data_IF_538083523975
#
_entry.id   IF_538083523975
#
_cell.length_a   1.000
_cell.length_b   1.000
_cell.length_c   1.000
_cell.angle_alpha   90.00
_cell.angle_beta   90.00
_cell.angle_gamma   90.00
#
_symmetry.space_group_name_H-M   'P 1'
#
loop_
_entity.id
_entity.type
_entity.pdbx_description
1 polymer ?
#
# COMPACT_ATOMS: atom_id res chain seq x y z
N UNK A 1 13.03 8.09 16.00
CA UNK A 1 13.98 8.26 15.08
C UNK A 1 13.76 9.86 14.36
N UNK A 2 13.09 9.84 13.57
CA UNK A 2 12.98 10.75 12.58
C UNK A 2 12.83 12.17 13.07
N UNK A 3 12.41 12.53 14.00
CA UNK A 3 12.41 13.65 15.00
C UNK A 3 13.89 13.88 15.12
N UNK A 4 14.86 12.79 15.88
CA UNK A 4 16.08 13.20 16.25
C UNK A 4 17.16 13.10 15.00
N UNK A 5 16.76 12.77 13.47
CA UNK A 5 17.43 13.12 12.76
C UNK A 5 17.66 14.41 12.25
N UNK A 6 15.91 15.18 12.15
CA UNK A 6 15.51 16.19 11.81
C UNK A 6 16.49 17.22 12.89
N UNK A 7 16.42 17.03 13.65
CA UNK A 7 17.27 17.83 15.20
C UNK A 7 18.59 17.56 15.03
N UNK A 8 19.48 16.73 14.33
CA UNK A 8 21.13 16.86 14.05
C UNK A 8 21.74 17.56 13.66
N UNK A 9 21.10 18.93 12.72
CA UNK A 9 21.56 19.73 12.18
C UNK A 9 20.48 20.73 12.50
N UNK A 10 21.05 22.32 12.49
CA UNK A 10 20.58 23.22 12.05
C UNK A 10 19.59 23.94 11.09
N UNK A 11 18.27 24.04 10.65
CA UNK A 11 17.55 24.67 9.72
C UNK A 11 17.23 25.60 9.20
N UNK A 12 16.63 25.71 8.33
CA UNK A 12 16.47 27.35 7.71
C UNK A 12 14.95 27.28 6.88
N UNK A 13 14.24 27.87 7.71
CA UNK A 13 12.93 27.96 6.56
C UNK A 13 13.29 27.48 4.86
N UNK A 14 14.44 27.76 4.25
CA UNK A 14 14.64 27.60 2.73
C UNK A 14 15.34 25.99 2.85
N UNK A 15 15.13 25.18 3.95
CA UNK A 15 15.35 23.93 3.71
C UNK A 15 13.96 23.07 3.60
N UNK A 16 13.01 23.93 4.21
CA UNK A 16 11.63 23.09 4.22
C UNK A 16 11.10 23.38 2.73
N UNK A 17 9.82 22.33 2.61
CA UNK A 17 9.63 20.79 3.48
C UNK A 17 10.86 20.05 3.74
N UNK A 18 11.36 19.32 4.58
CA UNK A 18 11.75 18.22 5.13
C UNK A 18 10.63 16.81 4.64
N UNK A 19 11.11 16.25 3.94
CA UNK A 19 10.30 14.70 3.95
C UNK A 19 11.38 13.36 4.18
N UNK A 20 10.80 13.05 4.94
CA UNK A 20 11.65 10.97 5.41
C UNK A 20 10.54 10.21 5.60
N UNK A 21 10.82 8.67 4.40
CA UNK A 21 10.14 7.95 4.49
C UNK A 21 11.10 6.86 4.74
N UNK A 22 10.58 5.90 5.42
CA UNK A 22 11.09 4.55 5.61
C UNK A 22 10.05 3.46 5.76
N UNK A 23 10.39 2.34 5.71
CA UNK A 23 9.81 0.81 5.92
C UNK A 23 10.15 0.50 7.03
N UNK A 24 9.61 1.21 8.01
CA UNK A 24 9.68 0.59 9.42
C UNK A 24 8.81 -0.29 10.35
N UNK A 25 9.79 -1.19 11.22
CA UNK A 25 9.20 -2.16 11.93
C UNK A 25 8.87 -1.41 13.64
N UNK A 26 7.44 -2.05 13.23
CA UNK A 26 6.82 -1.69 14.67
C UNK A 26 6.23 -2.51 15.15
N UNK A 27 6.46 -2.84 17.06
CA UNK A 27 6.01 -3.38 17.86
C UNK A 27 4.99 -2.71 18.95
N UNK A 28 4.03 -3.24 18.90
CA UNK A 28 3.20 -3.10 20.08
C UNK A 28 2.12 -3.92 21.19
N UNK A 29 2.15 -3.90 22.08
CA UNK A 29 1.76 -4.69 23.04
C UNK A 29 0.17 -5.09 22.71
N UNK A 30 -0.55 -5.23 22.12
CA UNK A 30 -1.89 -5.88 21.60
C UNK A 30 -2.55 -6.83 22.73
N UNK A 31 -3.49 -6.65 22.85
CA UNK A 31 -4.01 -7.67 24.01
C UNK A 31 -4.76 -8.87 23.05
N UNK A 32 -4.49 -9.98 23.51
CA UNK A 32 -4.68 -11.12 22.99
C UNK A 32 -5.89 -11.69 22.18
N UNK A 33 -7.18 -10.73 22.62
CA UNK A 33 -8.23 -11.07 22.19
C UNK A 33 -8.55 -10.02 20.82
N UNK A 34 -7.49 -9.07 20.95
CA UNK A 34 -7.72 -8.19 20.01
C UNK A 34 -7.00 -8.70 18.58
N UNK A 35 -6.24 -9.54 18.50
CA UNK A 35 -5.48 -10.22 17.75
C UNK A 35 -6.57 -10.32 16.27
N UNK A 36 -5.97 -10.47 15.11
CA UNK A 36 -6.78 -10.55 14.12
C UNK A 36 -6.32 -11.19 12.80
N UNK A 37 -5.03 -12.27 12.78
CA UNK A 37 -4.72 -12.43 11.89
C UNK A 37 -4.06 -11.48 11.41
N UNK A 38 -3.67 -11.18 9.66
CA UNK A 38 -2.89 -9.82 9.60
C UNK A 38 -3.50 -8.73 9.61
N UNK A 39 -4.68 -8.67 10.15
CA UNK A 39 -5.14 -6.88 10.39
C UNK A 39 -5.14 -6.76 11.51
N UNK A 40 -4.48 -7.29 12.28
CA UNK A 40 -4.14 -6.62 13.72
C UNK A 40 -2.93 -7.38 14.32
N UNK A 41 -1.97 -7.19 14.58
CA UNK A 41 -0.75 -8.10 14.88
C UNK A 41 0.18 -7.58 15.61
N UNK A 42 1.06 -7.93 16.66
CA UNK A 42 2.04 -6.75 17.26
C UNK A 42 3.13 -6.88 16.82
N UNK A 43 3.58 -7.56 15.65
CA UNK A 43 4.85 -6.62 15.01
C UNK A 43 4.24 -6.60 13.76
N UNK A 44 4.68 -5.17 12.88
CA UNK A 44 4.27 -4.77 11.89
C UNK A 44 5.15 -3.99 11.29
N UNK A 45 5.21 -4.03 9.66
CA UNK A 45 5.87 -2.69 9.17
C UNK A 45 5.04 -1.94 8.06
N UNK A 46 5.19 -0.17 8.56
CA UNK A 46 4.95 0.54 8.07
C UNK A 46 5.60 1.34 7.00
N UNK A 47 4.62 1.98 6.22
CA UNK A 47 5.20 2.72 4.88
C UNK A 47 5.07 4.29 5.59
N UNK A 48 5.85 4.08 6.92
CA UNK A 48 5.75 5.50 7.45
C UNK A 48 6.42 6.91 6.52
N UNK A 49 5.81 7.87 7.33
CA UNK A 49 7.03 9.15 6.72
C UNK A 49 6.36 10.53 7.39
N UNK A 50 7.67 11.24 7.69
CA UNK A 50 7.14 12.64 8.63
C UNK A 50 7.62 13.65 7.64
N UNK A 51 6.69 14.67 7.41
CA UNK A 51 7.12 15.36 7.23
C UNK A 51 6.72 16.85 7.58
N UNK A 52 8.30 17.67 7.89
CA UNK A 52 8.45 19.04 8.65
C UNK A 52 8.30 20.10 7.69
N UNK A 53 7.92 20.75 7.76
CA UNK A 53 7.30 21.96 7.26
C UNK A 53 6.47 23.15 7.94
N UNK A 54 6.92 24.35 7.62
CA UNK A 54 6.42 25.67 8.15
C UNK A 54 4.70 25.26 8.13
N UNK A 55 4.19 26.32 9.03
CA UNK A 55 2.69 26.74 9.19
C UNK A 55 2.26 26.73 7.90
N UNK A 56 2.89 27.76 6.86
CA UNK A 56 2.51 28.40 5.57
C UNK A 56 2.60 27.28 4.53
N UNK A 57 2.87 26.46 4.92
CA UNK A 57 3.12 24.66 4.09
C UNK A 57 2.19 23.95 4.55
N UNK A 58 1.98 23.85 5.71
CA UNK A 58 0.97 22.56 6.02
C UNK A 58 -0.11 22.24 5.33
N UNK A 59 -1.12 22.89 5.00
CA UNK A 59 -2.15 22.41 3.81
C UNK A 59 -1.51 22.24 2.84
N UNK A 60 -0.72 22.53 1.31
CA UNK A 60 -0.30 22.30 0.76
C UNK A 60 0.47 21.15 0.60
N UNK A 61 1.34 20.49 2.36
CA UNK A 61 1.85 19.17 2.14
C UNK A 61 0.80 18.51 2.24
N UNK A 62 -0.10 18.65 3.39
CA UNK A 62 -1.27 17.45 3.52
C UNK A 62 -1.96 17.53 1.91
N UNK A 63 -2.28 18.47 1.61
CA UNK A 63 -2.93 18.24 0.22
C UNK A 63 -2.70 16.92 -0.97
N UNK A 64 -1.03 17.15 -1.11
CA UNK A 64 0.15 16.18 -1.40
C UNK A 64 0.16 15.16 -1.13
N UNK A 65 0.21 14.84 0.16
CA UNK A 65 -0.17 13.90 1.43
C UNK A 65 -1.79 13.05 0.70
N UNK A 66 -2.82 13.86 0.80
CA UNK A 66 -3.56 13.07 0.28
C UNK A 66 -4.09 12.64 -1.51
N UNK A 67 -3.39 13.48 -2.23
CA UNK A 67 -3.53 13.18 -3.30
C UNK A 67 -2.63 11.60 -3.52
N UNK A 68 -1.25 11.56 -3.13
CA UNK A 68 -0.91 10.07 -2.93
C UNK A 68 -1.59 8.98 -2.57
N UNK A 69 -2.31 9.26 -1.41
CA UNK A 69 -3.33 8.17 -1.12
C UNK A 69 -4.23 7.99 -2.24
N UNK A 70 -5.02 8.94 -2.72
CA UNK A 70 -5.83 8.72 -4.01
C UNK A 70 -5.36 8.02 -5.17
N UNK A 71 -3.66 8.32 -5.28
CA UNK A 71 -3.42 7.73 -6.58
C UNK A 71 -3.30 6.16 -5.89
N UNK A 72 -2.57 6.15 -4.85
CA UNK A 72 -2.47 4.41 -3.74
C UNK A 72 -3.65 3.70 -4.49
N UNK A 73 -4.73 3.98 -3.98
CA UNK A 73 -5.96 3.16 -4.21
C UNK A 73 -6.62 3.23 -5.22
N UNK A 74 -6.32 4.34 -5.75
CA UNK A 74 -7.65 4.56 -7.13
C UNK A 74 -6.63 3.97 -8.90
N UNK A 75 -5.25 4.12 -8.79
CA UNK A 75 -4.22 4.23 -9.83
C UNK A 75 -3.94 2.73 -9.49
N UNK A 76 -3.39 2.36 -8.30
CA UNK A 76 -2.26 1.23 -8.51
C UNK A 76 -3.36 -0.24 -8.05
N UNK A 77 -4.58 0.48 -7.26
CA UNK A 77 -5.01 -1.25 -6.54
C UNK A 77 -6.66 -0.44 -7.29
N UNK A 78 -7.15 0.15 -8.09
CA UNK A 78 -8.28 -0.23 -8.60
C UNK A 78 -9.37 0.49 -7.60
N UNK A 79 -9.11 0.56 -6.36
CA UNK A 79 -10.12 0.92 -5.11
C UNK A 79 -10.56 2.20 -5.45
N UNK A 80 -12.29 2.02 -6.27
CA UNK A 80 -12.55 3.26 -6.03
C UNK A 80 -14.09 4.14 -5.04
N UNK A 81 -14.05 2.93 -4.34
CA UNK A 81 -15.17 3.14 -3.06
C UNK A 81 -14.31 3.01 -1.72
N UNK A 82 -14.36 4.46 -1.89
CA UNK A 82 -13.02 5.04 -0.45
C UNK A 82 -13.51 6.59 0.13
N UNK A 83 -13.97 6.96 0.95
CA UNK A 83 -14.32 8.00 1.70
C UNK A 83 -13.01 9.32 2.87
N UNK A 84 -12.77 9.96 2.68
CA UNK A 84 -12.17 10.22 3.73
C UNK A 84 -12.87 10.76 5.40
N UNK A 85 -12.44 10.51 6.79
CA UNK A 85 -13.10 11.23 8.05
C UNK A 85 -11.99 11.70 8.73
N UNK A 86 -12.60 13.00 8.64
CA UNK A 86 -11.73 13.93 9.54
C UNK A 86 -12.14 13.57 11.45
N UNK A 87 -11.16 13.05 11.46
CA UNK A 87 -11.41 12.72 13.10
C UNK A 87 -10.78 14.11 14.17
N UNK A 88 -12.11 14.64 14.50
CA UNK A 88 -11.88 15.51 15.59
C UNK A 88 -11.87 15.30 17.02
N UNK A 89 -11.57 16.26 17.89
CA UNK A 89 -11.18 15.95 19.49
C UNK A 89 -12.98 15.97 19.88
N UNK A 90 -13.09 15.28 21.01
CA UNK A 90 -13.88 15.22 21.60
C UNK A 90 -14.09 16.23 22.91
N UNK A 91 -15.48 16.29 23.48
CA UNK A 91 -15.40 17.34 24.83
C UNK A 91 -14.97 16.73 25.84
N UNK A 92 -13.74 15.67 26.02
CA UNK A 92 -13.17 15.14 27.18
C UNK A 92 -12.07 15.88 26.81
N UNK A 93 -11.90 17.05 27.43
CA UNK A 93 -10.26 17.79 27.21
C UNK A 93 -8.90 16.85 27.85
N UNK A 94 -9.44 16.14 28.81
CA UNK A 94 -8.84 15.12 29.30
C UNK A 94 -7.67 14.38 28.81
N UNK A 95 -8.27 14.07 27.36
CA UNK A 95 -7.74 12.57 26.34
C UNK A 95 -6.87 13.72 25.40
N UNK A 96 -6.60 14.87 25.20
CA UNK A 96 -6.18 15.53 24.07
C UNK A 96 -5.14 16.76 24.41
N UNK A 97 -4.00 16.55 24.20
CA UNK A 97 -2.67 17.60 24.99
C UNK A 97 -2.89 19.03 23.84
N UNK A 98 -2.21 20.07 24.33
CA UNK A 98 -2.23 21.08 23.52
C UNK A 98 -3.15 22.08 24.22
N UNK A 99 -3.66 23.00 23.78
CA UNK A 99 -4.20 24.14 23.37
C UNK A 99 -5.09 25.12 22.63
N UNK A 100 -6.83 24.97 22.78
CA UNK A 100 -7.94 24.98 21.91
C UNK A 100 -7.07 25.51 20.67
N UNK A 101 -6.80 26.91 20.66
CA UNK A 101 -6.04 27.65 19.55
C UNK A 101 -5.57 26.41 18.91
N UNK A 102 -5.02 25.77 19.16
CA UNK A 102 -3.51 24.77 18.67
C UNK A 102 -4.47 23.62 17.52
N UNK A 103 -5.70 23.36 17.97
CA UNK A 103 -6.26 22.33 17.71
C UNK A 103 -6.80 23.61 16.38
N UNK A 104 -7.56 24.38 17.13
CA UNK A 104 -8.65 25.05 15.92
C UNK A 104 -7.52 25.33 14.12
N UNK A 105 -6.65 25.45 14.88
CA UNK A 105 -5.17 25.73 13.79
C UNK A 105 -5.37 24.49 12.76
N UNK A 106 -4.69 23.57 13.83
CA UNK A 106 -4.63 22.13 12.73
C UNK A 106 -5.89 21.76 12.11
N UNK A 107 -7.41 21.72 13.03
CA UNK A 107 -8.40 21.05 12.15
C UNK A 107 -8.45 22.49 10.65
N UNK A 108 -8.26 23.56 11.17
CA UNK A 108 -8.82 24.57 9.39
C UNK A 108 -7.33 24.22 8.55
N UNK A 109 -6.13 24.10 9.02
CA UNK A 109 -5.42 23.88 7.77
C UNK A 109 -6.16 22.53 7.21
N UNK A 110 -6.27 21.12 7.98
CA UNK A 110 -6.72 20.15 7.13
C UNK A 110 -8.35 20.06 6.73
N UNK A 111 -8.99 20.77 7.11
CA UNK A 111 -10.28 21.11 6.46
C UNK A 111 -10.34 21.66 5.50
N UNK A 112 -9.43 22.70 5.11
CA UNK A 112 -9.25 23.17 3.29
C UNK A 112 -8.49 22.25 3.00
N UNK A 113 -7.40 22.23 3.34
CA UNK A 113 -6.68 20.69 2.72
C UNK A 113 -7.80 19.47 2.22
N UNK A 114 -8.40 19.22 2.73
CA UNK A 114 -9.87 18.18 2.31
C UNK A 114 -10.64 18.52 0.93
N UNK A 115 -11.47 20.28 1.42
CA UNK A 115 -12.17 20.94 0.58
C UNK A 115 -11.35 21.23 -0.51
N UNK A 116 -10.17 21.49 -1.10
CA UNK A 116 -9.50 21.55 -2.07
C UNK A 116 -8.86 19.82 -2.77
N UNK A 117 -9.05 18.97 -2.16
CA UNK A 117 -8.97 17.90 -2.45
C UNK A 117 -9.80 17.07 -3.72
N UNK A 118 -11.51 17.58 -3.36
CA UNK A 118 -12.37 17.16 -4.07
C UNK A 118 -12.88 15.90 -3.32
N UNK A 119 -12.22 15.36 -2.58
CA UNK A 119 -12.79 14.00 -2.44
C UNK A 119 -13.70 14.03 -1.31
N UNK A 120 -14.32 13.15 -1.44
CA UNK A 120 -15.90 13.11 -0.39
C UNK A 120 -14.94 12.47 1.60
N UNK A 121 -15.62 13.43 2.26
CA UNK A 121 -15.13 13.50 3.17
C UNK A 121 -16.27 13.78 4.61
N UNK A 122 -16.26 13.42 5.73
CA UNK A 122 -17.01 13.23 6.66
C UNK A 122 -16.68 13.65 7.77
N UNK A 123 -17.04 14.80 8.76
CA UNK A 123 -16.36 14.96 10.06
C UNK A 123 -16.79 14.14 10.93
N UNK A 124 -15.86 13.60 12.41
CA UNK A 124 -16.49 12.80 13.49
C UNK A 124 -15.69 13.09 14.66
N UNK A 125 -16.43 13.46 15.60
CA UNK A 125 -16.01 13.62 17.20
C UNK A 125 -15.16 12.52 17.97
N UNK A 126 -14.25 12.48 18.40
CA UNK A 126 -13.64 11.96 19.68
C UNK A 126 -12.93 10.92 19.55
N UNK A 127 -12.23 10.94 18.03
CA UNK A 127 -11.92 10.01 17.32
C UNK A 127 -10.13 10.47 16.70
N UNK A 128 -10.03 11.81 17.16
CA UNK A 128 -8.35 12.38 16.95
C UNK A 128 -7.20 11.71 18.04
N UNK A 129 -6.36 12.00 17.16
CA UNK A 129 -4.99 11.34 17.88
C UNK A 129 -5.32 12.62 19.12
N UNK A 130 -4.45 12.03 20.41
CA UNK A 130 -3.97 12.95 21.51
C UNK A 130 -3.31 14.45 21.00
N UNK A 131 -2.11 14.06 20.32
CA UNK A 131 -1.48 15.23 19.89
C UNK A 131 -2.22 16.20 18.25
N UNK A 132 -3.36 15.92 17.72
CA UNK A 132 -3.76 16.57 16.60
C UNK A 132 -4.82 15.80 15.70
N UNK A 133 -4.94 16.50 15.24
CA UNK A 133 -6.64 16.64 14.27
C UNK A 133 -5.77 15.12 12.56
N UNK A 134 -6.55 14.01 12.85
CA UNK A 134 -6.17 12.96 11.69
C UNK A 134 -7.29 13.05 10.55
N UNK A 135 -6.75 12.47 9.50
CA UNK A 135 -7.75 11.89 8.29
C UNK A 135 -7.34 10.39 8.20
N UNK A 136 -8.46 9.82 8.27
CA UNK A 136 -8.76 8.48 7.84
C UNK A 136 -9.08 8.16 6.59
N UNK A 137 -7.99 7.45 6.13
CA UNK A 137 -9.12 6.72 4.84
C UNK A 137 -9.93 5.42 4.96
N UNK A 138 -11.03 5.33 4.54
CA UNK A 138 -12.44 4.26 5.21
C UNK A 138 -12.32 3.86 3.69
N UNK A 139 -12.05 2.46 3.57
CA UNK A 139 -12.78 1.48 2.33
C UNK A 139 -13.88 1.10 2.69
N UNK A 140 -14.58 0.07 2.24
CA UNK A 140 -15.48 -1.31 2.04
C UNK A 140 -14.74 -2.20 2.04
N UNK A 141 -15.13 -3.31 2.95
CA UNK A 141 -14.24 -4.35 2.55
C UNK A 141 -15.74 -5.06 1.36
N UNK A 142 -15.39 -6.30 0.87
CA UNK A 142 -16.00 -7.12 0.07
C UNK A 142 -17.35 -7.71 0.89
N UNK A 143 -16.62 -7.94 2.34
CA UNK A 143 -18.40 -8.08 2.99
C UNK A 143 -18.96 -6.85 3.89
N UNK A 144 -18.50 -5.73 3.55
CA UNK A 144 -19.43 -4.38 3.47
C UNK A 144 -19.08 -3.85 5.05
N UNK A 145 -18.06 -4.29 5.59
CA UNK A 145 -17.34 -3.92 6.80
C UNK A 145 -16.18 -2.52 6.27
N UNK A 146 -16.41 -1.26 7.15
CA UNK A 146 -15.62 0.04 6.86
C UNK A 146 -14.49 -0.56 7.37
N UNK A 147 -13.45 -0.24 6.62
CA UNK A 147 -11.88 -0.70 7.43
C UNK A 147 -11.28 0.49 7.01
N UNK A 148 -10.81 1.47 8.03
CA UNK A 148 -9.23 2.71 8.30
C UNK A 148 -8.55 1.71 7.65
N UNK A 149 -8.15 2.22 6.52
CA UNK A 149 -6.87 1.48 5.54
C UNK A 149 -5.62 2.36 5.68
N UNK A 150 -5.73 3.44 5.62
CA UNK A 150 -4.46 4.39 6.00
C UNK A 150 -4.75 5.54 6.80
N UNK A 151 -3.90 6.53 7.63
CA UNK A 151 -4.11 7.62 8.08
C UNK A 151 -2.81 8.36 7.55
N UNK A 152 -3.47 10.40 7.65
CA UNK A 152 -2.74 11.08 8.13
C UNK A 152 -2.93 11.76 9.09
N UNK A 153 -1.90 12.19 9.81
CA UNK A 153 -1.79 13.35 11.24
C UNK A 153 -1.16 14.47 11.13
N UNK A 154 -1.65 15.56 11.52
CA UNK A 154 -0.88 16.67 11.51
C UNK A 154 -0.37 16.80 13.28
N UNK A 155 0.42 17.00 13.60
CA UNK A 155 1.16 16.71 14.91
C UNK A 155 1.70 18.30 14.79
N UNK A 156 1.25 18.64 16.43
CA UNK A 156 1.62 20.31 16.63
C UNK A 156 2.34 20.16 17.87
N UNK A 157 2.08 18.69 18.55
CA UNK A 157 2.53 18.41 19.97
C UNK A 157 4.38 18.21 19.67
N UNK A 158 4.67 17.52 18.64
CA UNK A 158 5.92 17.02 18.53
C UNK A 158 7.29 17.66 18.18
N UNK A 159 6.50 19.20 17.32
CA UNK A 159 7.79 20.12 17.56
C UNK A 159 8.28 20.66 18.92
N UNK A 160 7.28 20.68 19.96
CA UNK A 160 7.07 21.01 21.25
C UNK A 160 8.34 20.26 22.19
N UNK A 161 7.64 18.84 22.07
CA UNK A 161 8.10 17.80 22.63
C UNK A 161 9.59 17.85 22.18
N UNK A 162 10.17 17.96 21.43
CA UNK A 162 11.58 17.53 20.84
C UNK A 162 11.97 18.32 20.19
N UNK A 163 11.68 20.11 20.41
CA UNK A 163 12.16 21.17 20.28
C UNK A 163 12.88 21.13 18.34
N UNK A 164 11.31 20.72 17.97
CA UNK A 164 11.86 21.29 16.64
C UNK A 164 11.68 21.87 15.83
N UNK A 165 12.81 23.20 15.34
CA UNK A 165 12.80 24.30 15.21
C UNK A 165 13.57 24.30 13.96
N UNK A 166 13.02 25.50 12.98
CA UNK A 166 13.96 26.05 12.26
C UNK A 166 13.98 28.03 12.20
N UNK A 167 15.19 28.31 12.00
CA UNK A 167 15.92 29.60 11.47
C UNK A 167 14.78 30.39 10.33
N UNK A 168 13.74 31.08 11.02
CA UNK A 168 12.78 31.46 9.75
C UNK A 168 13.55 32.88 9.47
N UNK A 169 13.02 33.95 8.20
CA UNK A 169 13.41 34.88 7.72
C UNK A 169 13.74 35.56 8.22
N UNK A 170 13.56 36.42 9.06
CA UNK A 170 13.66 37.05 10.19
C UNK A 170 15.12 37.05 11.89
N UNK A 171 15.71 35.97 10.97
CA UNK A 171 16.75 35.21 12.16
C UNK A 171 16.26 34.76 13.17
N UNK A 172 14.73 34.49 13.35
CA UNK A 172 14.07 33.72 14.82
C UNK A 172 13.55 32.21 14.82
N UNK A 173 13.82 31.55 15.73
CA UNK A 173 13.19 30.53 15.83
C UNK A 173 11.91 30.13 15.89
N UNK A 174 11.36 29.25 15.10
CA UNK A 174 9.64 29.09 15.24
C UNK A 174 10.12 27.48 15.30
N UNK A 175 9.06 26.99 15.80
CA UNK A 175 8.44 25.67 15.79
C UNK A 175 7.92 24.94 14.50
N UNK A 176 7.98 24.04 13.74
CA UNK A 176 8.21 23.20 12.38
C UNK A 176 6.52 22.67 13.01
N UNK A 177 5.82 22.28 11.45
CA UNK A 177 4.37 21.47 11.77
C UNK A 177 4.55 20.26 11.22
N UNK A 178 4.48 19.07 11.95
CA UNK A 178 4.38 17.59 11.78
C UNK A 178 3.65 17.18 10.95
N UNK A 179 3.56 16.75 9.76
CA UNK A 179 2.77 15.49 9.25
C UNK A 179 3.22 14.10 9.31
N UNK A 180 2.60 13.07 10.10
CA UNK A 180 2.76 12.02 9.77
C UNK A 180 1.73 11.00 8.62
N UNK A 181 2.16 10.72 8.13
CA UNK A 181 1.79 10.16 6.24
C UNK A 181 2.10 7.98 6.40
N UNK A 182 0.84 7.57 6.73
CA UNK A 182 1.17 5.89 6.24
C UNK A 182 0.30 5.76 5.19
N UNK A 183 0.57 5.62 4.06
CA UNK A 183 -0.12 5.44 2.71
C UNK A 183 -0.91 4.39 2.63
N UNK A 184 -0.37 2.81 3.07
CA UNK A 184 -0.76 1.48 2.79
C UNK A 184 -1.26 1.51 4.38
N UNK A 185 -1.19 1.96 5.66
CA UNK A 185 -1.12 2.06 7.12
C UNK A 185 0.03 1.18 7.48
N UNK A 186 -0.67 -0.42 7.95
CA UNK A 186 0.87 -1.47 7.47
C UNK A 186 0.75 -2.45 6.55
N UNK A 187 1.49 -2.86 6.09
CA UNK A 187 1.93 -3.69 4.84
C UNK A 187 0.99 -4.78 5.24
N UNK A 188 0.81 -5.29 6.81
CA UNK A 188 0.40 -6.69 6.87
C UNK A 188 -1.29 -6.45 6.69
N UNK A 189 -1.76 -5.65 7.04
CA UNK A 189 -3.02 -5.10 7.40
C UNK A 189 -3.28 -4.77 6.18
N UNK A 190 -2.77 -3.75 5.04
CA UNK A 190 -2.93 -3.83 3.68
C UNK A 190 -2.78 -5.35 2.86
N UNK A 191 -1.87 -5.97 3.25
CA UNK A 191 -1.88 -7.23 2.39
C UNK A 191 -3.31 -8.15 2.94
N UNK A 192 -4.05 -8.31 4.15
CA UNK A 192 -4.79 -8.59 4.19
C UNK A 192 -5.90 -8.35 3.53
N UNK A 193 -6.32 -6.66 3.89
CA UNK A 193 -7.56 -6.23 2.85
C UNK A 193 -7.30 -6.66 1.21
N UNK A 194 -5.99 -6.58 0.66
CA UNK A 194 -5.87 -6.80 -0.89
C UNK A 194 -6.37 -8.46 -1.45
N UNK A 195 -6.09 -9.25 -0.03
CA UNK A 195 -6.62 -10.92 -0.22
C UNK A 195 -8.21 -10.60 -0.31
N UNK A 196 -8.74 -10.04 0.49
CA UNK A 196 -10.28 -10.07 0.66
C UNK A 196 -10.90 -9.34 -0.82
N UNK A 197 -10.26 -7.97 -0.60
CA UNK A 197 -10.30 -7.00 -2.12
C UNK A 197 -10.36 -7.94 -3.58
N UNK A 198 -9.56 -8.59 -3.50
CA UNK A 198 -9.59 -9.50 -5.00
C UNK A 198 -9.90 -11.03 -4.81
N UNK A 199 -10.20 -11.08 -3.11
CA UNK A 199 -10.66 -12.64 -3.14
C UNK A 199 -9.96 -13.44 -3.77
N UNK A 200 -8.34 -13.25 -3.52
CA UNK A 200 -7.24 -14.15 -3.82
C UNK A 200 -6.69 -13.65 -5.33
N UNK A 201 -7.86 -13.64 -5.83
CA UNK A 201 -7.66 -13.48 -7.78
C UNK A 201 -6.85 -12.05 -7.85
N UNK A 202 -5.90 -12.14 -7.41
CA UNK A 202 -4.71 -10.41 -7.49
C UNK A 202 -4.53 -10.47 -9.00
N UNK A 203 -4.56 -8.94 -9.40
CA UNK A 203 -3.96 -8.94 -10.81
C UNK A 203 -3.03 -9.18 -10.86
N UNK A 204 -2.22 -9.42 -12.45
CA UNK A 204 -1.07 -9.91 -12.79
C UNK A 204 0.52 -9.46 -12.09
N UNK A 205 0.49 -7.97 -12.14
CA UNK A 205 1.49 -7.29 -11.40
C UNK A 205 1.40 -7.84 -9.70
N UNK A 206 0.46 -8.13 -9.35
CA UNK A 206 0.47 -8.43 -8.06
C UNK A 206 0.53 -9.84 -7.33
N UNK A 207 0.16 -10.40 -8.50
CA UNK A 207 0.07 -12.43 -8.30
C UNK A 207 1.24 -12.85 -7.52
N UNK A 208 1.34 -13.06 -6.39
CA UNK A 208 2.73 -13.64 -6.00
C UNK A 208 3.43 -15.18 -6.91
N UNK A 209 2.72 -15.84 -7.15
CA UNK A 209 3.31 -16.67 -8.64
C UNK A 209 1.82 -16.21 -9.81
N UNK A 210 3.01 -15.34 -10.88
CA UNK A 210 2.22 -14.57 -12.15
C UNK A 210 2.19 -15.68 -12.96
N UNK A 211 2.35 -16.94 -13.27
CA UNK A 211 2.83 -18.09 -13.92
C UNK A 211 3.31 -19.83 -13.39
N UNK A 212 2.28 -19.97 -13.66
CA UNK A 212 2.75 -21.86 -13.47
C UNK A 212 3.04 -22.50 -14.43
N UNK A 213 4.48 -23.06 -14.75
CA UNK A 213 4.74 -23.83 -15.72
C UNK A 213 4.14 -25.29 -15.32
N UNK A 214 3.22 -26.24 -16.16
CA UNK A 214 2.61 -27.19 -16.27
C UNK A 214 3.40 -28.35 -16.89
N UNK A 215 4.45 -29.48 -16.43
CA UNK A 215 5.06 -29.86 -17.57
C UNK A 215 3.89 -31.68 -17.33
N UNK A 216 3.49 -32.04 -18.48
CA UNK A 216 2.75 -33.12 -18.88
C UNK A 216 3.08 -34.35 -18.25
N UNK A 217 5.06 -34.27 -18.87
CA UNK A 217 5.18 -35.76 -18.06
C UNK A 217 6.85 -35.24 -18.17
N UNK A 218 7.96 -36.18 -17.48
CA UNK A 218 8.71 -36.21 -16.73
C UNK A 218 10.05 -35.85 -18.43
N UNK A 219 9.54 -36.26 -19.39
CA UNK A 219 10.14 -36.02 -21.06
C UNK A 219 10.73 -34.69 -21.17
N UNK A 220 9.55 -33.54 -21.19
CA UNK A 220 9.24 -32.22 -21.51
C UNK A 220 10.08 -31.23 -20.65
N UNK A 221 10.60 -32.07 -19.43
CA UNK A 221 11.13 -31.17 -18.03
C UNK A 221 12.44 -30.35 -18.56
N UNK A 222 13.24 -30.92 -19.39
CA UNK A 222 13.96 -29.75 -19.46
C UNK A 222 13.59 -28.18 -20.62
N UNK A 223 12.45 -28.60 -21.38
CA UNK A 223 12.20 -27.32 -22.35
C UNK A 223 11.65 -26.53 -21.22
N UNK A 224 10.55 -27.42 -19.96
CA UNK A 224 10.03 -26.59 -18.76
C UNK A 224 10.63 -25.54 -18.39
N UNK A 225 12.10 -26.40 -17.71
CA UNK A 225 13.20 -25.42 -17.25
C UNK A 225 13.50 -24.14 -17.99
N UNK A 226 13.68 -24.89 -19.13
CA UNK A 226 14.13 -23.44 -19.52
C UNK A 226 13.26 -22.05 -19.67
N UNK A 227 11.98 -22.50 -19.95
CA UNK A 227 10.75 -21.29 -19.87
C UNK A 227 10.94 -20.94 -18.65
N UNK A 228 10.88 -21.08 -17.56
CA UNK A 228 11.18 -21.43 -16.70
C UNK A 228 12.45 -20.19 -16.31
N UNK A 229 13.66 -20.60 -16.50
CA UNK A 229 14.70 -19.30 -16.50
C UNK A 229 14.19 -17.97 -17.30
N UNK A 230 13.66 -18.43 -18.58
CA UNK A 230 13.72 -17.19 -19.78
C UNK A 230 12.28 -16.17 -18.86
N UNK A 231 11.46 -16.58 -18.48
CA UNK A 231 10.43 -16.02 -17.54
C UNK A 231 10.74 -15.30 -16.57
N UNK A 232 11.75 -16.01 -15.51
CA UNK A 232 12.10 -15.63 -14.49
C UNK A 232 13.88 -14.41 -14.52
N UNK A 233 13.94 -14.20 -15.77
CA UNK A 233 15.21 -12.98 -16.74
C UNK A 233 14.34 -11.40 -17.05
N UNK A 234 12.77 -11.95 -17.34
CA UNK A 234 12.12 -11.07 -17.46
C UNK A 234 11.23 -10.44 -16.35
N UNK A 235 12.04 -10.89 -14.92
CA UNK A 235 11.39 -10.41 -13.76
C UNK A 235 10.04 -10.86 -13.49
N UNK A 236 9.14 -12.04 -14.10
CA UNK A 236 8.04 -12.24 -13.87
C UNK A 236 8.26 -13.66 -12.91
N UNK A 237 7.66 -13.89 -11.67
CA UNK A 237 7.77 -14.73 -10.78
C UNK A 237 6.72 -16.04 -11.23
N UNK A 238 7.73 -16.89 -11.68
CA UNK A 238 6.77 -18.17 -12.39
C UNK A 238 7.69 -19.44 -11.65
N UNK A 239 6.20 -20.18 -11.70
CA UNK A 239 7.12 -21.56 -10.54
C UNK A 239 6.87 -22.98 -11.77
N UNK A 240 7.23 -23.87 -11.56
CA UNK A 240 7.60 -25.00 -12.21
C UNK A 240 6.55 -26.12 -11.34
N UNK A 241 5.70 -26.89 -11.91
CA UNK A 241 5.31 -27.83 -11.30
C UNK A 241 5.53 -29.25 -12.34
N UNK A 242 6.16 -30.06 -11.64
CA UNK A 242 7.56 -31.48 -12.39
C UNK A 242 6.56 -32.53 -11.56
N UNK A 243 5.86 -31.93 -10.94
CA UNK A 243 5.06 -33.74 -10.06
C UNK A 243 4.22 -34.94 -11.07
N UNK A 244 4.38 -35.95 -10.42
CA UNK A 244 4.35 -37.20 -11.19
C UNK A 244 3.12 -37.10 -10.75
N UNK A 245 1.76 -36.18 -11.51
CA UNK A 245 0.54 -35.93 -11.17
C UNK A 245 -0.36 -35.91 -12.89
N UNK A 246 -1.39 -35.98 -12.84
CA UNK A 246 -2.46 -36.05 -13.72
C UNK A 246 -2.40 -34.46 -14.37
N UNK A 247 -2.47 -34.02 -15.36
CA UNK A 247 -2.49 -32.33 -16.32
C UNK A 247 -3.54 -32.07 -15.16
N UNK A 248 -4.75 -32.21 -15.36
CA UNK A 248 -5.98 -32.31 -15.26
C UNK A 248 -6.13 -31.95 -13.28
N UNK A 249 -5.17 -32.61 -12.88
CA UNK A 249 -5.06 -32.38 -11.08
C UNK A 249 -4.35 -30.99 -10.94
N UNK A 250 -3.09 -30.94 -11.89
CA UNK A 250 -1.96 -29.92 -11.43
C UNK A 250 -2.68 -28.50 -12.07
N UNK A 251 -3.36 -28.45 -13.41
CA UNK A 251 -4.26 -27.50 -13.83
C UNK A 251 -5.40 -26.97 -12.32
N UNK A 252 -6.06 -27.81 -12.04
CA UNK A 252 -7.43 -27.70 -11.15
C UNK A 252 -6.21 -26.71 -9.92
N UNK A 253 -5.19 -27.47 -8.98
CA UNK A 253 -4.96 -26.66 -8.29
C UNK A 253 -4.11 -25.59 -8.17
N UNK A 254 -3.51 -25.46 -9.26
CA UNK A 254 -3.18 -24.21 -9.76
C UNK A 254 -4.56 -22.82 -10.12
N UNK A 255 -5.20 -23.26 -10.45
CA UNK A 255 -6.91 -22.59 -10.12
C UNK A 255 -7.09 -22.62 -8.86
N UNK A 256 -7.42 -23.13 -8.13
CA UNK A 256 -7.53 -22.72 -6.91
C UNK A 256 -6.59 -21.88 -6.52
N UNK A 257 -5.36 -21.80 -6.57
CA UNK A 257 -4.25 -20.88 -5.86
C UNK A 257 -4.26 -20.02 -6.71
N UNK A 258 -5.67 -19.21 -7.30
CA UNK A 258 -5.63 -18.29 -8.59
C UNK A 258 -4.41 -17.68 -9.27
N UNK A 259 -3.53 -18.52 -9.93
CA UNK A 259 -2.53 -18.02 -10.29
C UNK A 259 -3.04 -17.37 -11.42
N UNK A 260 -2.59 -16.57 -12.18
CA UNK A 260 -3.19 -15.63 -13.52
C UNK A 260 -3.24 -16.56 -14.55
N UNK A 261 -2.37 -16.91 -15.05
CA UNK A 261 -1.18 -17.65 -16.19
C UNK A 261 -1.13 -19.26 -15.67
N UNK A 262 -1.25 -20.29 -16.92
CA UNK A 262 -0.89 -21.03 -16.51
C UNK A 262 -0.19 -21.81 -17.82
N UNK A 263 0.97 -22.55 -18.52
CA UNK A 263 1.14 -23.22 -19.43
C UNK A 263 1.77 -24.37 -19.22
N UNK A 264 0.52 -24.81 -20.27
CA UNK A 264 0.71 -26.40 -19.93
C UNK A 264 1.68 -27.16 -21.61
N UNK A 265 2.73 -28.09 -20.92
CA UNK A 265 3.71 -28.09 -21.61
C UNK A 265 3.82 -29.30 -22.14
N UNK A 266 3.36 -30.26 -23.25
CA UNK A 266 4.02 -31.55 -24.05
C UNK A 266 4.61 -31.55 -24.59
N UNK A 267 4.90 -32.67 -25.22
CA UNK A 267 5.68 -33.16 -26.48
C UNK A 267 5.43 -32.29 -27.46
N UNK A 268 4.10 -32.22 -27.72
CA UNK A 268 4.04 -31.01 -28.89
C UNK A 268 4.39 -29.72 -29.07
N UNK A 269 4.45 -28.98 -27.69
CA UNK A 269 4.63 -27.60 -27.34
C UNK A 269 6.36 -27.78 -27.39
N UNK A 270 7.05 -28.99 -26.82
CA UNK A 270 8.52 -29.23 -26.69
C UNK A 270 9.16 -29.40 -28.01
N UNK A 271 8.02 -29.91 -28.97
CA UNK A 271 8.83 -29.87 -30.48
C UNK A 271 8.79 -28.33 -31.26
N UNK A 272 7.36 -28.04 -30.89
CA UNK A 272 7.15 -26.89 -32.23
C UNK A 272 7.67 -25.28 -31.22
N UNK A 273 8.55 -25.65 -30.13
CA UNK A 273 9.29 -24.17 -29.57
C UNK A 273 8.03 -23.44 -29.07
N UNK A 274 6.41 -23.76 -28.59
CA UNK A 274 5.55 -23.55 -28.25
C UNK A 274 5.24 -23.54 -26.79
N UNK A 275 3.99 -22.70 -26.47
CA UNK A 275 3.05 -22.65 -24.80
C UNK A 275 1.65 -23.01 -25.28
N UNK A 276 1.09 -23.60 -24.39
CA UNK A 276 -0.39 -23.41 -24.73
C UNK A 276 -1.04 -22.92 -23.39
N UNK A 277 -1.12 -22.16 -23.24
CA UNK A 277 -1.61 -20.73 -22.36
C UNK A 277 -3.26 -21.17 -21.70
N UNK A 278 -3.56 -20.96 -20.62
CA UNK A 278 -4.73 -20.52 -19.95
C UNK A 278 -4.71 -19.27 -19.08
N UNK A 279 -5.58 -18.64 -19.51
CA UNK A 279 -5.76 -17.31 -18.95
C UNK A 279 -6.64 -17.81 -17.39
N UNK A 280 -6.92 -17.51 -16.22
CA UNK A 280 -7.36 -16.97 -15.35
C UNK A 280 -8.91 -16.57 -15.64
N UNK A 281 -9.66 -16.75 -15.38
CA UNK A 281 -11.80 -16.19 -15.58
C UNK A 281 -11.77 -16.21 -17.32
N UNK A 282 -10.68 -16.91 -18.12
CA UNK A 282 -11.31 -16.64 -19.59
C UNK A 282 -11.04 -18.19 -20.34
N UNK A 283 -9.76 -19.34 -19.50
CA UNK A 283 -9.96 -20.19 -20.20
C UNK A 283 -8.44 -20.74 -20.83
N UNK A 284 -8.70 -21.65 -21.63
CA UNK A 284 -8.01 -22.17 -22.69
C UNK A 284 -7.73 -20.95 -23.53
N UNK A 285 -6.64 -20.42 -24.07
CA UNK A 285 -5.89 -19.39 -25.08
C UNK A 285 -5.41 -20.42 -25.98
N UNK A 286 -5.21 -21.18 -26.30
CA UNK A 286 -4.43 -21.84 -27.34
C UNK A 286 -2.98 -22.02 -27.10
N UNK A 287 -2.01 -22.33 -28.59
CA UNK A 287 -0.70 -22.61 -28.25
C UNK A 287 -0.28 -21.37 -28.80
N UNK A 288 0.70 -20.99 -28.53
CA UNK A 288 1.83 -19.98 -29.35
C UNK A 288 2.81 -19.70 -28.56
N UNK A 289 3.97 -18.77 -29.25
CA UNK A 289 5.22 -18.92 -29.19
C UNK A 289 5.43 -17.70 -28.01
N UNK A 290 6.55 -18.40 -26.77
CA UNK A 290 6.63 -17.52 -25.70
C UNK A 290 6.43 -16.02 -25.84
N UNK A 291 7.43 -15.26 -26.79
CA UNK A 291 7.05 -13.93 -27.35
C UNK A 291 5.82 -13.21 -27.08
N UNK A 292 4.88 -14.17 -28.25
CA UNK A 292 3.57 -13.70 -28.42
C UNK A 292 2.52 -13.96 -27.03
N UNK A 293 2.98 -14.31 -26.16
CA UNK A 293 2.29 -14.65 -25.09
C UNK A 293 3.00 -13.57 -24.01
N UNK A 294 4.23 -13.13 -23.88
CA UNK A 294 4.82 -11.86 -23.06
C UNK A 294 4.21 -10.88 -23.23
N UNK A 295 4.03 -10.69 -25.15
CA UNK A 295 3.63 -9.44 -25.28
C UNK A 295 1.90 -8.93 -25.27
N UNK A 296 1.13 -10.44 -25.53
CA UNK A 296 0.23 -10.41 -24.79
C UNK A 296 0.06 -10.00 -22.97
N UNK A 297 0.21 -10.36 -22.40
CA UNK A 297 0.84 -9.78 -20.75
C UNK A 297 1.55 -8.57 -20.41
N UNK A 298 1.99 -8.10 -21.31
CA UNK A 298 3.19 -7.19 -21.17
C UNK A 298 2.64 -5.63 -20.65
N UNK A 299 1.18 -5.56 -21.15
CA UNK A 299 0.23 -4.01 -20.18
C UNK A 299 -0.52 -4.72 -19.15
N UNK A 300 -0.31 -5.98 -18.57
CA UNK A 300 -0.60 -6.07 -17.20
C UNK A 300 0.83 -6.23 -16.33
N UNK A 301 1.52 -6.45 -16.57
CA UNK A 301 2.83 -6.57 -15.48
C UNK A 301 2.96 -5.68 -14.75
N UNK A 302 2.49 -4.27 -15.19
CA UNK A 302 2.44 -3.47 -14.08
C UNK A 302 0.95 -2.76 -13.77
N UNK A 303 0.76 -2.09 -12.39
CA UNK A 303 -0.14 -1.34 -12.25
C UNK A 303 -0.72 -0.25 -13.61
N UNK A 304 -1.94 -0.29 -13.71
CA UNK A 304 -2.89 0.48 -14.76
C UNK A 304 -2.82 2.02 -14.14
#
# INVERSE_FOLDING_TARGET
>A
HTHMIYRSEPRSYRDLPIRYAEYGTVYRHERSGTLAGLLRTRGFTQNDAHIYCREDQAEEEFLQVMKLHEFWYTQIFGIKDFYMRLSLPSKDKTKFAGVPREWNVAVEIIRRAMRRSGLRFIEAEGEAAFYGPKVDFQIKSVIGREETASTNQLDFLAAKRFELTYRDRNGKEKPVSVIHRAPLGSHERFVAFLIEHYAGAFPLWLAPVQIMVLAINDKVGPYCQELLRELQRRDLRASLDERNETIGRKIREAEMQKIPYLLVIGPREQQSKTVAVRERGKGDRGQMRLEAFLDMIDKAKRPQ
#
